data_IF_556290685985
#
_entry.id   IF_556290685985
#
_cell.length_a   1.000
_cell.length_b   1.000
_cell.length_c   1.000
_cell.angle_alpha   90.00
_cell.angle_beta   90.00
_cell.angle_gamma   90.00
#
_symmetry.space_group_name_H-M   'P 1'
#
loop_
_entity.id
_entity.type
_entity.pdbx_description
1 polymer ?
#
# COMPACT_ATOMS: atom_id res chain seq x y z
N UNK A 1 -5.74 -17.31 -5.06
CA UNK A 1 -4.43 -17.14 -5.70
C UNK A 1 -4.41 -15.76 -5.16
N UNK A 2 -3.25 -15.41 -4.04
CA UNK A 2 -2.61 -14.09 -3.76
C UNK A 2 -1.86 -13.58 -5.10
N UNK A 3 -2.24 -12.23 -5.21
CA UNK A 3 -1.71 -11.01 -6.14
C UNK A 3 -1.02 -10.50 -5.49
N UNK A 4 0.35 -10.07 -5.63
CA UNK A 4 1.33 -9.13 -5.15
C UNK A 4 1.79 -8.24 -5.70
N UNK A 5 1.60 -6.90 -5.52
CA UNK A 5 1.91 -5.20 -6.25
C UNK A 5 3.12 -4.78 -5.41
N UNK A 6 4.23 -4.50 -6.03
CA UNK A 6 5.15 -3.61 -5.40
C UNK A 6 4.77 -2.21 -5.57
N UNK A 7 5.13 -1.63 -4.69
CA UNK A 7 5.34 -0.30 -4.09
C UNK A 7 5.24 1.09 -5.57
N UNK A 8 5.23 1.73 -5.70
CA UNK A 8 6.04 2.76 -7.02
C UNK A 8 6.91 3.58 -6.21
N UNK A 9 7.68 3.90 -6.25
CA UNK A 9 8.90 4.56 -5.72
C UNK A 9 8.62 6.32 -6.10
N UNK A 10 8.37 6.98 -5.19
CA UNK A 10 7.80 8.34 -5.22
C UNK A 10 9.41 8.72 -6.26
N UNK A 11 9.44 9.47 -6.93
CA UNK A 11 10.81 10.34 -7.38
C UNK A 11 11.29 11.32 -5.96
N UNK A 12 10.33 11.66 -5.00
CA UNK A 12 10.79 12.51 -3.83
C UNK A 12 11.50 11.40 -3.09
N UNK A 13 11.06 10.55 -3.07
CA UNK A 13 12.13 9.59 -1.88
C UNK A 13 13.48 9.06 -2.69
N UNK A 14 13.75 8.88 -4.06
CA UNK A 14 14.70 9.17 -4.52
C UNK A 14 15.91 10.22 -4.09
N UNK A 15 15.21 11.73 -4.11
CA UNK A 15 15.85 12.58 -3.68
C UNK A 15 16.44 12.51 -2.54
N UNK A 16 15.61 12.67 -1.37
CA UNK A 16 15.87 12.41 -0.15
C UNK A 16 17.13 11.13 0.55
N UNK A 17 16.80 10.25 -0.60
CA UNK A 17 17.97 8.94 -0.19
C UNK A 17 19.17 9.47 -0.65
N UNK A 18 19.34 10.38 -1.96
CA UNK A 18 20.32 10.65 -2.79
C UNK A 18 20.76 12.20 -1.74
N UNK A 19 20.26 13.23 -1.28
CA UNK A 19 20.29 13.91 -0.08
C UNK A 19 21.28 13.37 0.86
N UNK A 20 20.32 12.56 1.81
CA UNK A 20 21.22 12.00 2.70
C UNK A 20 22.56 11.07 2.57
N UNK A 21 22.35 10.31 1.73
CA UNK A 21 23.70 10.07 1.26
C UNK A 21 25.04 10.72 1.01
N UNK A 22 24.56 11.94 0.09
CA UNK A 22 25.53 13.18 0.38
C UNK A 22 25.93 13.86 1.47
N UNK A 23 24.62 14.00 2.50
CA UNK A 23 25.17 14.38 3.78
C UNK A 23 26.10 13.45 4.53
N UNK A 24 25.67 12.28 4.40
CA UNK A 24 26.50 11.45 5.38
C UNK A 24 28.00 11.11 4.15
N UNK A 25 28.49 10.82 3.30
CA UNK A 25 29.52 11.47 2.71
C UNK A 25 30.32 12.31 3.09
N UNK A 26 29.74 14.15 3.34
CA UNK A 26 30.47 14.72 3.98
C UNK A 26 30.80 14.68 5.17
N UNK A 27 29.98 14.19 6.06
CA UNK A 27 30.61 14.09 7.30
C UNK A 27 31.25 13.09 7.85
N UNK A 28 31.77 12.47 7.39
CA UNK A 28 32.68 11.04 7.02
C UNK A 28 33.99 11.92 6.55
N UNK A 29 33.79 13.11 5.78
CA UNK A 29 34.97 13.56 5.45
C UNK A 29 35.94 14.60 6.73
N UNK A 30 34.98 15.12 7.32
CA UNK A 30 35.05 15.76 8.52
C UNK A 30 35.81 14.80 9.94
N UNK A 31 36.79 15.06 10.22
CA UNK A 31 37.41 14.14 11.41
C UNK A 31 36.15 14.07 12.39
N UNK A 32 35.25 15.21 12.96
CA UNK A 32 34.94 15.65 14.23
C UNK A 32 33.29 15.13 14.12
N UNK A 33 33.11 14.72 12.89
CA UNK A 33 31.86 14.43 12.55
C UNK A 33 31.22 12.88 12.11
N UNK A 34 32.08 11.81 12.45
CA UNK A 34 31.85 10.45 12.33
C UNK A 34 30.76 9.90 13.11
N UNK A 35 29.80 10.61 14.00
CA UNK A 35 28.86 9.80 14.79
C UNK A 35 27.49 10.45 13.97
N UNK A 36 27.94 11.80 13.78
CA UNK A 36 26.73 12.48 12.77
C UNK A 36 26.41 11.06 11.53
N UNK A 37 27.76 10.97 10.74
CA UNK A 37 27.81 10.38 9.64
C UNK A 37 27.32 8.85 9.64
N UNK A 38 27.54 8.15 11.01
CA UNK A 38 27.33 7.24 11.14
C UNK A 38 25.24 6.97 11.55
N UNK A 39 24.82 7.88 12.50
CA UNK A 39 23.46 7.76 12.60
C UNK A 39 22.67 8.29 11.20
N UNK A 40 23.49 9.26 10.36
CA UNK A 40 22.91 9.18 8.42
C UNK A 40 22.73 7.62 7.76
N UNK A 41 24.10 7.51 8.45
CA UNK A 41 24.02 6.01 7.45
C UNK A 41 23.08 5.08 7.96
N UNK A 42 22.33 5.00 9.07
CA UNK A 42 21.51 4.14 9.92
C UNK A 42 20.01 4.36 9.49
N UNK A 43 19.87 5.64 8.65
CA UNK A 43 18.32 6.24 8.59
C UNK A 43 18.69 5.76 7.23
N UNK A 44 19.79 5.96 6.45
CA UNK A 44 19.49 5.66 4.95
C UNK A 44 19.66 4.19 4.62
N UNK A 45 19.83 3.65 5.76
CA UNK A 45 19.79 1.35 5.91
C UNK A 45 18.15 1.47 5.69
N UNK A 46 17.68 2.14 6.75
CA UNK A 46 16.19 2.14 7.39
C UNK A 46 15.19 2.48 5.90
N UNK A 47 15.64 3.52 4.93
CA UNK A 47 14.78 3.83 4.05
C UNK A 47 14.87 2.61 2.57
N UNK A 48 16.35 2.56 2.72
CA UNK A 48 16.50 1.86 1.66
C UNK A 48 15.99 0.08 2.10
N UNK A 49 15.66 -0.55 3.18
CA UNK A 49 14.81 -1.44 3.70
C UNK A 49 13.52 -1.50 3.26
N UNK A 50 12.78 -0.43 3.80
CA UNK A 50 11.63 0.29 3.16
C UNK A 50 11.15 0.30 1.69
N UNK A 51 11.75 0.74 1.23
CA UNK A 51 11.85 0.78 -0.48
C UNK A 51 11.92 -0.07 -1.21
N UNK A 52 12.47 -1.25 -0.73
CA UNK A 52 13.03 -2.86 -1.03
C UNK A 52 11.62 -3.55 -0.85
N UNK A 53 11.39 -3.52 0.35
CA UNK A 53 10.13 -4.30 0.76
C UNK A 53 8.59 -4.13 1.15
N UNK A 54 8.00 -2.59 0.15
CA UNK A 54 7.02 -2.42 0.20
C UNK A 54 6.43 -3.09 -0.83
N UNK A 55 5.56 -3.95 -0.15
CA UNK A 55 4.56 -4.59 -1.10
C UNK A 55 2.91 -4.65 -0.72
N UNK A 56 2.02 -4.28 -1.82
CA UNK A 56 0.47 -4.67 -1.24
C UNK A 56 -0.16 -6.05 -1.65
N UNK A 57 -0.66 -6.90 -1.58
CA UNK A 57 -0.95 -8.32 -1.16
C UNK A 57 -2.41 -8.25 -1.32
N UNK A 58 -2.93 -9.02 -2.27
CA UNK A 58 -4.18 -9.13 -2.25
C UNK A 58 -4.30 -10.65 -2.29
N UNK A 59 -4.49 -10.98 -0.70
CA UNK A 59 -4.44 -12.64 -0.17
C UNK A 59 -6.44 -12.94 -1.10
N UNK A 60 -6.02 -14.79 -0.96
CA UNK A 60 -7.00 -15.36 -1.43
C UNK A 60 -8.21 -15.24 -0.70
N UNK A 61 -7.84 -15.54 0.71
CA UNK A 61 -8.75 -15.03 1.76
C UNK A 61 -9.57 -13.64 2.27
N UNK A 62 -9.63 -13.01 1.18
CA UNK A 62 -10.58 -11.70 1.34
C UNK A 62 -9.91 -11.10 2.01
N UNK A 63 -8.41 -9.98 2.31
CA UNK A 63 -7.80 -9.41 2.25
C UNK A 63 -6.25 -8.52 1.49
N UNK A 64 -6.57 -7.28 1.90
CA UNK A 64 -5.29 -6.31 1.82
C UNK A 64 -4.17 -6.38 2.39
N UNK A 65 -3.21 -6.95 2.46
CA UNK A 65 -2.34 -6.92 3.32
C UNK A 65 -1.26 -5.86 2.57
N UNK A 66 -1.33 -4.69 3.67
CA UNK A 66 -0.03 -4.02 3.13
C UNK A 66 1.07 -3.95 4.10
N UNK A 67 2.45 -4.17 3.42
CA UNK A 67 3.49 -4.80 3.92
C UNK A 67 4.11 -3.25 3.78
N UNK A 68 4.79 -2.33 4.68
CA UNK A 68 5.87 -1.68 4.53
C UNK A 68 7.33 -1.50 5.11
N UNK A 69 7.96 -2.77 4.69
CA UNK A 69 9.33 -2.88 5.52
C UNK A 69 8.82 -3.75 6.84
N UNK A 70 10.07 -3.94 7.19
CA UNK A 70 10.50 -4.80 8.19
C UNK A 70 10.36 -4.49 9.36
N UNK A 71 10.46 -2.69 9.65
CA UNK A 71 10.33 -1.68 10.55
C UNK A 71 8.71 -1.43 10.90
N UNK A 72 8.20 -1.84 9.80
CA UNK A 72 6.74 -1.46 10.37
C UNK A 72 5.78 -2.35 10.45
N UNK A 73 4.67 -2.72 10.96
CA UNK A 73 3.86 -3.62 11.25
C UNK A 73 2.56 -3.96 10.22
N UNK A 74 2.64 -4.78 9.44
CA UNK A 74 1.81 -5.21 8.17
C UNK A 74 -0.23 -4.25 8.94
N UNK A 75 -0.19 -4.32 7.94
CA UNK A 75 -1.51 -3.45 8.21
C UNK A 75 -2.51 -4.74 7.06
N UNK A 76 -3.54 -5.23 7.91
CA UNK A 76 -4.26 -5.99 7.45
C UNK A 76 -5.59 -5.23 7.29
N UNK A 77 -6.17 -5.21 5.99
CA UNK A 77 -7.58 -4.46 6.04
C UNK A 77 -8.44 -6.07 5.15
N UNK A 78 -9.40 -6.07 6.07
CA UNK A 78 -10.71 -7.19 5.19
C UNK A 78 -11.34 -6.61 4.16
N UNK A 79 -11.34 -6.94 2.94
CA UNK A 79 -12.03 -6.69 1.62
C UNK A 79 -13.57 -5.81 2.37
N UNK A 80 -14.09 -7.29 3.36
CA UNK A 80 -15.29 -6.42 3.87
C UNK A 80 -15.76 -5.21 4.82
N UNK A 81 -14.86 -4.46 4.63
CA UNK A 81 -14.65 -3.14 5.78
C UNK A 81 -14.13 -2.17 4.61
N UNK A 82 -13.76 -2.28 3.14
CA UNK A 82 -13.92 -1.15 2.30
C UNK A 82 -15.22 -1.30 2.12
N UNK A 83 -15.61 0.23 1.80
CA UNK A 83 -16.77 0.62 1.33
C UNK A 83 -16.35 1.24 -0.06
N UNK A 84 -15.45 1.99 -0.13
CA UNK A 84 -15.16 2.49 -1.80
C UNK A 84 -13.85 2.84 -2.03
N UNK A 85 -13.56 2.39 -3.69
CA UNK A 85 -11.99 2.21 -3.99
C UNK A 85 -12.01 3.47 -5.47
N UNK A 86 -11.74 4.73 -4.91
CA UNK A 86 -11.47 5.80 -5.96
C UNK A 86 -9.71 5.79 -6.94
N UNK A 87 -9.80 5.58 -7.80
CA UNK A 87 -8.43 5.93 -8.56
C UNK A 87 -8.23 7.92 -8.51
N UNK A 88 -7.55 8.74 -8.19
CA UNK A 88 -7.19 10.12 -7.77
C UNK A 88 -5.88 10.19 -8.69
N UNK A 89 -5.92 11.48 -9.36
CA UNK A 89 -4.65 12.07 -9.89
C UNK A 89 -3.96 12.89 -8.87
N UNK A 90 -3.19 12.92 -8.36
CA UNK A 90 -2.17 13.67 -7.46
C UNK A 90 -1.26 15.09 -8.67
N UNK A 91 -1.43 16.23 -8.72
CA UNK A 91 -0.93 17.43 -9.60
C UNK A 91 0.41 17.45 -8.08
N UNK A 92 1.24 17.15 -8.45
CA UNK A 92 2.33 17.26 -7.67
C UNK A 92 2.76 18.36 -8.59
N UNK A 93 3.39 19.44 -7.51
CA UNK A 93 3.98 21.11 -7.97
C UNK A 93 4.74 21.02 -8.91
N UNK A 94 5.44 19.73 -9.41
CA UNK A 94 6.34 19.49 -10.67
C UNK A 94 5.73 18.90 -11.61
N UNK A 95 6.13 19.78 -12.78
CA UNK A 95 4.90 19.47 -14.27
C UNK A 95 5.33 18.44 -14.64
N UNK A 96 5.81 17.72 -14.69
CA UNK A 96 6.16 16.55 -15.18
C UNK A 96 5.58 14.89 -14.92
N UNK A 97 5.28 14.35 -14.20
CA UNK A 97 4.75 13.28 -13.74
C UNK A 97 3.45 13.25 -12.82
N UNK A 98 2.22 13.14 -13.44
CA UNK A 98 1.12 12.45 -12.67
C UNK A 98 1.40 11.40 -12.18
N UNK A 99 1.35 11.37 -10.95
CA UNK A 99 1.00 9.99 -10.00
C UNK A 99 -0.22 10.15 -10.00
N UNK A 100 -0.35 8.78 -10.31
CA UNK A 100 -2.21 8.40 -10.04
C UNK A 100 -2.03 7.36 -8.88
N UNK A 101 -2.99 7.11 -8.02
CA UNK A 101 -2.91 6.75 -6.77
C UNK A 101 -4.28 6.20 -6.38
N UNK A 102 -4.28 5.10 -5.69
CA UNK A 102 -5.53 4.43 -5.51
C UNK A 102 -6.11 4.73 -4.00
N UNK A 103 -6.94 5.63 -3.78
CA UNK A 103 -7.95 5.89 -2.83
C UNK A 103 -8.88 4.68 -1.92
N UNK A 104 -8.67 4.14 -1.40
CA UNK A 104 -9.16 3.12 -0.73
C UNK A 104 -9.97 3.80 0.80
N UNK A 105 -11.06 3.63 0.92
CA UNK A 105 -12.02 3.87 2.00
C UNK A 105 -12.48 2.66 2.56
N UNK A 106 -12.48 2.85 3.59
CA UNK A 106 -12.77 1.38 4.91
C UNK A 106 -12.71 2.09 5.98
N UNK A 107 -14.01 1.04 6.87
CA UNK A 107 -13.97 1.53 8.01
C UNK A 107 -14.59 2.64 8.67
N UNK A 108 -16.14 3.19 7.64
CA UNK A 108 -16.74 4.47 8.17
C UNK A 108 -16.00 5.76 8.24
N UNK A 109 -14.99 5.85 7.90
CA UNK A 109 -14.42 7.44 7.42
C UNK A 109 -12.56 7.34 7.75
N UNK A 110 -12.37 5.91 7.65
CA UNK A 110 -10.46 5.85 7.41
C UNK A 110 -10.07 5.70 5.57
N UNK A 111 -9.50 6.73 5.09
CA UNK A 111 -8.97 6.32 3.97
C UNK A 111 -7.39 6.33 3.88
N UNK A 112 -7.37 5.28 3.08
CA UNK A 112 -5.80 4.73 3.29
C UNK A 112 -5.48 5.41 1.58
N UNK A 113 -4.20 5.72 1.28
CA UNK A 113 -3.53 6.03 -0.20
C UNK A 113 -2.80 5.32 -0.06
N UNK A 114 -2.64 3.99 -1.63
CA UNK A 114 -1.95 3.31 -2.54
C UNK A 114 -1.23 3.82 -3.48
N UNK A 115 0.00 3.77 -2.98
CA UNK A 115 1.03 3.83 -4.47
C UNK A 115 1.33 2.54 -4.78
N UNK A 116 0.28 1.96 -5.59
CA UNK A 116 0.85 0.66 -6.52
C UNK A 116 1.98 0.96 -7.80
N UNK A 117 2.28 0.35 -8.16
CA UNK A 117 3.21 0.50 -9.37
C UNK A 117 2.30 0.25 -10.48
N UNK A 118 1.65 -0.20 -10.63
CA UNK A 118 0.49 -0.45 -11.93
C UNK A 118 -0.80 -0.45 -11.11
N UNK A 119 -1.30 1.29 -10.66
CA UNK A 119 -2.92 1.57 -10.05
C UNK A 119 -3.88 1.17 -11.03
N UNK A 120 -4.27 0.74 -12.43
CA UNK A 120 -5.19 0.67 -13.20
C UNK A 120 -5.39 -1.27 -12.74
N UNK A 121 -3.98 -1.90 -13.09
CA UNK A 121 -4.30 -3.29 -12.35
C UNK A 121 -4.41 -3.45 -11.31
N UNK A 122 -3.82 -3.05 -10.32
CA UNK A 122 -4.23 -3.40 -8.93
C UNK A 122 -5.60 -2.56 -8.86
N UNK A 123 -5.80 -1.49 -9.18
CA UNK A 123 -7.54 -1.62 -8.87
C UNK A 123 -8.61 -2.08 -9.43
N UNK A 124 -8.38 -2.84 -10.87
CA UNK A 124 -8.90 -3.97 -11.65
C UNK A 124 -9.11 -5.63 -10.46
N UNK A 125 -7.95 -5.52 -10.19
CA UNK A 125 -7.86 -6.54 -9.45
C UNK A 125 -8.94 -6.49 -7.52
N UNK A 126 -8.92 -5.49 -7.52
CA UNK A 126 -9.53 -4.68 -6.38
C UNK A 126 -10.97 -5.12 -6.36
N UNK A 127 -11.71 -4.31 -7.66
CA UNK A 127 -13.08 -4.38 -7.41
C UNK A 127 -13.40 -5.54 -8.15
N UNK A 128 -12.78 -6.28 -8.77
CA UNK A 128 -13.02 -7.71 -9.12
C UNK A 128 -13.90 -8.26 -7.71
N UNK A 129 -12.12 -8.44 -6.96
CA UNK A 129 -12.65 -9.31 -5.83
C UNK A 129 -13.65 -8.72 -4.98
N UNK A 130 -13.93 -7.27 -4.87
CA UNK A 130 -15.32 -6.72 -4.28
C UNK A 130 -16.64 -7.11 -4.71
N UNK A 131 -16.64 -7.09 -5.78
CA UNK A 131 -17.92 -8.07 -6.85
C UNK A 131 -17.92 -9.66 -6.70
N UNK A 132 -16.86 -10.22 -6.37
CA UNK A 132 -17.20 -11.89 -6.34
C UNK A 132 -17.85 -11.93 -4.64
N UNK A 133 -17.53 -10.53 -4.15
CA UNK A 133 -17.69 -11.33 -2.35
C UNK A 133 -19.38 -10.76 -2.39
N UNK A 134 -19.43 -9.77 -3.44
CA UNK A 134 -20.90 -9.49 -2.74
C UNK A 134 -21.78 -10.82 -3.54
N UNK A 135 -21.75 -11.16 -4.60
CA UNK A 135 -22.51 -12.19 -5.06
C UNK A 135 -21.97 -13.69 -4.17
N UNK A 136 -21.26 -13.58 -3.52
CA UNK A 136 -21.35 -14.77 -2.80
C UNK A 136 -21.53 -14.67 -1.79
N UNK A 137 -21.68 -13.57 -0.92
CA UNK A 137 -22.40 -12.98 0.20
C UNK A 137 -24.24 -13.03 0.10
N UNK A 138 -24.72 -12.76 -1.50
CA UNK A 138 -25.83 -12.92 -2.10
C UNK A 138 -26.06 -14.41 -1.88
N UNK A 139 -25.71 -14.86 -2.84
CA UNK A 139 -26.00 -16.05 -2.74
C UNK A 139 -26.15 -16.82 -1.41
N UNK A 140 -25.60 -16.51 -0.44
CA UNK A 140 -25.54 -17.23 0.62
C UNK A 140 -26.76 -16.75 1.58
N UNK A 141 -27.17 -15.46 0.93
CA UNK A 141 -28.29 -14.94 1.85
C UNK A 141 -29.56 -15.60 1.10
N UNK A 142 -29.77 -15.71 0.03
CA UNK A 142 -30.77 -16.27 -0.90
C UNK A 142 -30.59 -17.81 -0.28
N UNK A 143 -29.81 -18.95 -0.17
CA UNK A 143 -29.57 -20.30 0.28
C UNK A 143 -30.20 -20.07 1.87
N UNK A 144 -29.92 -19.38 2.99
CA UNK A 144 -30.74 -19.62 4.16
C UNK A 144 -32.13 -18.86 4.23
N UNK A 145 -32.47 -18.34 3.07
CA UNK A 145 -33.69 -17.70 2.84
C UNK A 145 -34.27 -19.10 2.45
N UNK A 146 -34.01 -20.24 1.79
CA UNK A 146 -35.01 -21.21 1.10
C UNK A 146 -34.97 -22.08 2.24
N UNK A 147 -34.22 -22.38 3.59
CA UNK A 147 -34.29 -23.33 4.43
C UNK A 147 -35.15 -23.01 5.31
N UNK A 148 -35.46 -21.77 5.43
CA UNK A 148 -36.98 -21.09 6.85
C UNK A 148 -37.59 -21.71 6.07
N UNK A 149 -38.27 -21.19 4.75
CA UNK A 149 -39.67 -21.80 4.36
C UNK A 149 -40.03 -23.15 3.63
N UNK A 150 -39.48 -23.99 4.59
CA UNK A 150 -40.38 -25.53 4.49
C UNK A 150 -40.74 -25.76 5.62
N UNK A 151 -42.10 -25.78 5.42
CA UNK A 151 -43.13 -25.91 6.49
C UNK A 151 -43.40 -27.72 6.85
N UNK A 152 -43.23 -28.29 7.51
CA UNK A 152 -43.84 -29.37 8.09
C UNK A 152 -45.02 -29.74 7.60
#
# INVERSE_FOLDING_TARGET
MNRTFHVKISGTTHLFLILFTLIMLVAFWYKGAALIGMFFAMIVIINIERIIHSTYTLTADGNLVIYNGRFQKEKNIPLSRITDVELKRLFGLKHLRFTRYVLVHYDNDKVIDLLPEKPEEFMNALVRRLEHKEEDEEIGRASCRERVSSPV
#
